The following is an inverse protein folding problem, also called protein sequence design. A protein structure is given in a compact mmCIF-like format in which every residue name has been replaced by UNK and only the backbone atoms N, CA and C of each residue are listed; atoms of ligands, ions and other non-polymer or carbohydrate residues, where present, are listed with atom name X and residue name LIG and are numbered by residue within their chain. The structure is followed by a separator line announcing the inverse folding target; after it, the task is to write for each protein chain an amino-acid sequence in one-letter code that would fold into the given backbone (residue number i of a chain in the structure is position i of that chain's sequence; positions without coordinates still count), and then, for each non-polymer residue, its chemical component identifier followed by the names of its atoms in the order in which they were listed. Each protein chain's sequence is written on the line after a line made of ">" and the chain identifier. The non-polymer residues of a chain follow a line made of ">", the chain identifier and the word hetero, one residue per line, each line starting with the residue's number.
data_IF_155772458906
#
_entry.id   IF_155772458906
#
_cell.length_a   1.000
_cell.length_b   1.000
_cell.length_c   1.000
_cell.angle_alpha   90.00
_cell.angle_beta   90.00
_cell.angle_gamma   90.00
#
_symmetry.space_group_name_H-M   'P 1'
#
loop_
_entity.id
_entity.type
_entity.pdbx_description
1 polymer ?
#
# COMPACT_ATOMS: atom_id res chain seq x y z
N UNK A 1 -32.58 75.90 -9.96
CA UNK A 1 -31.08 76.91 -10.26
C UNK A 1 -30.03 75.69 -9.74
N UNK A 2 -29.27 75.44 -10.17
CA UNK A 2 -28.16 74.43 -10.43
C UNK A 2 -28.06 72.91 -9.87
N UNK A 3 -28.10 72.29 -10.91
CA UNK A 3 -27.90 70.52 -10.46
C UNK A 3 -26.24 70.84 -10.54
N UNK A 4 -26.10 69.65 -9.72
CA UNK A 4 -24.56 68.97 -9.17
C UNK A 4 -24.53 67.40 -9.65
N UNK A 5 -24.34 67.30 -10.90
CA UNK A 5 -23.79 65.61 -11.28
C UNK A 5 -22.26 65.20 -10.36
N UNK A 6 -22.62 64.25 -9.90
CA UNK A 6 -22.04 63.10 -8.82
C UNK A 6 -21.42 61.96 -9.92
N UNK A 7 -20.55 61.87 -10.77
CA UNK A 7 -19.80 60.55 -11.50
C UNK A 7 -19.23 60.07 -10.38
N UNK A 8 -19.35 59.08 -9.91
CA UNK A 8 -19.21 58.17 -9.42
C UNK A 8 -18.08 57.31 -10.13
N UNK A 9 -16.63 56.97 -9.97
CA UNK A 9 -15.98 56.46 -10.65
C UNK A 9 -15.59 55.13 -9.71
N UNK A 10 -15.68 53.86 -11.11
CA UNK A 10 -16.01 52.58 -10.19
C UNK A 10 -14.38 52.28 -10.35
N UNK A 11 -13.61 51.52 -9.31
CA UNK A 11 -11.94 51.12 -9.55
C UNK A 11 -12.06 49.33 -10.32
N UNK A 12 -11.63 49.71 -11.62
CA UNK A 12 -11.02 48.61 -12.15
C UNK A 12 -9.92 48.00 -11.25
N UNK A 13 -9.61 46.42 -10.98
CA UNK A 13 -8.71 45.90 -10.68
C UNK A 13 -9.17 45.22 -9.08
N UNK A 14 -9.20 43.85 -9.13
CA UNK A 14 -7.82 42.95 -8.51
C UNK A 14 -7.88 41.56 -9.34
N UNK A 15 -8.47 41.01 -10.74
CA UNK A 15 -9.00 39.99 -11.76
C UNK A 15 -7.50 39.45 -11.90
N UNK A 16 -6.16 40.59 -12.37
CA UNK A 16 -5.16 40.41 -12.52
C UNK A 16 -4.00 39.36 -12.01
N UNK A 17 -4.12 40.15 -10.02
CA UNK A 17 -3.09 39.79 -9.46
C UNK A 17 -3.31 38.39 -9.28
N UNK A 18 -4.98 37.23 -8.89
CA UNK A 18 -4.91 35.93 -8.43
C UNK A 18 -4.99 35.32 -10.05
N UNK A 19 -5.10 35.79 -11.01
CA UNK A 19 -4.16 34.67 -12.18
C UNK A 19 -2.96 34.44 -12.23
N UNK A 20 -2.12 35.69 -12.05
CA UNK A 20 -0.73 35.32 -11.90
C UNK A 20 -0.48 34.85 -10.56
N UNK A 21 -0.79 34.72 -9.46
CA UNK A 21 -0.68 33.66 -8.39
C UNK A 21 -0.79 32.12 -8.35
N UNK A 22 -2.13 31.68 -9.45
CA UNK A 22 -1.96 30.61 -9.27
C UNK A 22 -1.71 30.61 -10.96
N UNK A 23 -1.20 30.78 -11.58
CA UNK A 23 0.14 30.75 -12.58
C UNK A 23 1.14 30.63 -11.88
N UNK A 24 1.81 30.93 -11.05
CA UNK A 24 3.22 31.00 -9.83
C UNK A 24 3.25 29.68 -9.32
N UNK A 25 1.83 29.27 -8.47
CA UNK A 25 1.95 27.97 -8.27
C UNK A 25 1.45 26.94 -8.64
N UNK A 26 1.29 26.86 -9.89
CA UNK A 26 0.88 25.57 -10.93
C UNK A 26 2.60 25.40 -11.22
N UNK A 27 3.51 26.44 -11.52
CA UNK A 27 4.88 26.32 -11.87
C UNK A 27 5.74 25.75 -10.78
N UNK A 28 5.15 25.95 -9.54
CA UNK A 28 6.37 26.17 -8.16
C UNK A 28 6.17 23.99 -7.55
N UNK A 29 4.68 23.26 -8.40
CA UNK A 29 4.56 22.25 -7.97
C UNK A 29 5.13 21.42 -8.98
N UNK A 30 4.90 21.93 -9.96
CA UNK A 30 5.77 20.87 -11.15
C UNK A 30 7.48 20.86 -10.87
N UNK A 31 7.83 22.04 -10.36
CA UNK A 31 9.19 21.77 -9.95
C UNK A 31 9.70 20.93 -8.56
N UNK A 32 8.98 20.56 -8.04
CA UNK A 32 9.08 19.76 -6.67
C UNK A 32 9.66 18.59 -6.90
N UNK A 33 9.52 17.45 -8.09
CA UNK A 33 10.54 16.34 -8.45
C UNK A 33 10.40 16.31 -9.50
N UNK A 34 11.01 16.94 -10.11
CA UNK A 34 11.74 17.46 -11.49
C UNK A 34 12.16 15.53 -12.54
N UNK A 35 11.32 15.40 -13.26
CA UNK A 35 11.44 14.12 -14.25
C UNK A 35 12.23 14.61 -15.63
N UNK A 36 13.52 13.94 -15.29
CA UNK A 36 14.69 14.07 -16.21
C UNK A 36 15.19 12.90 -17.34
N UNK A 37 15.40 12.85 -18.26
CA UNK A 37 16.83 11.67 -19.24
C UNK A 37 17.70 11.04 -17.99
N UNK A 38 17.22 9.79 -18.14
CA UNK A 38 18.29 9.08 -16.88
C UNK A 38 19.34 9.64 -17.79
N UNK A 39 20.77 9.93 -16.90
CA UNK A 39 22.06 10.31 -17.76
C UNK A 39 23.08 9.13 -17.71
N UNK A 40 24.32 9.52 -18.64
CA UNK A 40 24.85 8.24 -18.51
C UNK A 40 25.67 8.07 -17.34
N UNK A 41 25.71 9.09 -16.38
CA UNK A 41 26.29 8.54 -15.33
C UNK A 41 25.66 8.48 -14.68
N UNK A 42 24.06 8.00 -14.69
CA UNK A 42 23.02 7.25 -13.40
C UNK A 42 23.09 5.82 -14.24
N UNK A 43 22.95 5.52 -15.68
CA UNK A 43 23.40 4.73 -16.38
C UNK A 43 24.04 3.15 -15.71
N UNK A 44 25.60 4.05 -15.99
CA UNK A 44 26.73 2.96 -15.53
C UNK A 44 26.52 3.08 -13.71
N UNK A 45 26.44 3.87 -12.84
CA UNK A 45 26.24 3.38 -11.88
C UNK A 45 24.94 2.85 -11.43
N UNK A 46 24.02 2.48 -11.50
CA UNK A 46 22.78 2.07 -11.48
C UNK A 46 22.90 0.98 -12.08
N UNK A 47 23.37 0.98 -13.28
CA UNK A 47 23.33 -0.12 -13.97
C UNK A 47 21.88 -0.70 -15.01
N UNK A 48 21.81 0.71 -15.00
CA UNK A 48 20.59 0.77 -16.20
C UNK A 48 20.61 0.59 -17.53
N UNK A 49 19.32 -0.15 -18.22
CA UNK A 49 19.65 -0.30 -19.71
C UNK A 49 19.06 0.80 -20.10
N UNK A 50 19.62 1.64 -20.81
CA UNK A 50 19.49 2.80 -21.16
C UNK A 50 18.59 2.78 -22.62
N UNK A 51 18.58 1.18 -23.61
CA UNK A 51 17.51 1.35 -24.33
C UNK A 51 16.02 0.73 -23.10
N UNK A 52 15.67 0.37 -22.30
CA UNK A 52 14.58 0.50 -21.58
C UNK A 52 14.47 1.72 -20.31
N UNK A 53 15.61 2.06 -19.55
CA UNK A 53 14.96 2.96 -18.78
C UNK A 53 15.27 4.32 -19.57
N UNK A 54 14.60 5.27 -19.55
CA UNK A 54 14.57 6.96 -19.96
C UNK A 54 13.88 7.86 -19.16
N UNK A 55 13.51 7.84 -18.31
CA UNK A 55 12.91 8.98 -16.97
C UNK A 55 13.69 8.38 -15.77
N UNK A 56 14.06 9.71 -15.08
CA UNK A 56 14.45 9.44 -13.88
C UNK A 56 13.97 10.88 -12.57
N UNK A 57 13.91 10.56 -11.76
CA UNK A 57 13.86 11.45 -10.61
C UNK A 57 15.18 11.30 -9.69
N UNK A 58 15.66 12.05 -8.90
CA UNK A 58 16.60 12.21 -7.53
C UNK A 58 15.54 12.79 -6.50
N UNK A 59 15.43 11.94 -5.34
CA UNK A 59 14.65 12.52 -4.34
C UNK A 59 15.50 12.08 -2.79
N UNK A 60 16.19 12.72 -2.32
CA UNK A 60 16.97 12.39 -0.64
C UNK A 60 17.93 11.21 -1.15
N UNK A 61 18.28 11.19 -2.25
CA UNK A 61 19.72 10.35 -2.71
C UNK A 61 19.06 8.63 -3.00
N UNK A 62 17.61 8.99 -3.68
CA UNK A 62 16.98 7.90 -4.13
C UNK A 62 16.62 7.88 -5.69
N UNK A 63 17.18 7.25 -6.25
CA UNK A 63 16.81 7.22 -7.72
C UNK A 63 15.28 6.59 -8.30
N UNK A 64 14.93 7.06 -8.72
CA UNK A 64 13.52 6.84 -9.53
C UNK A 64 13.81 6.56 -11.00
N UNK A 65 13.81 5.22 -11.72
CA UNK A 65 14.25 5.26 -13.02
C UNK A 65 12.92 4.46 -13.48
N UNK A 66 12.27 4.66 -14.74
CA UNK A 66 11.59 4.03 -15.14
C UNK A 66 11.18 4.04 -16.91
N UNK A 67 10.57 3.25 -17.72
CA UNK A 67 10.64 3.24 -19.13
C UNK A 67 9.81 4.94 -19.27
N UNK A 68 9.35 4.98 -20.44
CA UNK A 68 8.85 6.25 -20.60
C UNK A 68 7.12 6.16 -20.63
N UNK A 69 6.98 4.58 -20.66
CA UNK A 69 5.12 3.77 -20.34
C UNK A 69 4.56 3.99 -19.16
N UNK A 70 5.78 4.78 -17.89
CA UNK A 70 4.53 5.05 -16.64
C UNK A 70 4.22 6.73 -16.52
N UNK A 71 3.75 7.21 -16.13
CA UNK A 71 3.08 8.35 -15.34
C UNK A 71 3.75 9.11 -15.22
N UNK A 72 3.91 10.27 -15.52
CA UNK A 72 4.90 11.49 -14.74
C UNK A 72 4.35 11.33 -13.40
N UNK A 73 2.98 11.46 -13.44
CA UNK A 73 2.36 11.68 -11.84
C UNK A 73 2.90 10.59 -11.00
N UNK A 74 2.62 9.41 -11.74
CA UNK A 74 3.27 8.31 -10.63
C UNK A 74 4.85 8.58 -10.08
N UNK A 75 5.71 9.35 -11.23
CA UNK A 75 6.93 9.55 -10.67
C UNK A 75 6.70 10.70 -9.41
N UNK A 76 6.40 11.66 -9.55
CA UNK A 76 5.98 12.78 -8.66
C UNK A 76 5.23 11.92 -7.65
N UNK A 77 4.80 11.23 -7.56
CA UNK A 77 3.79 10.90 -6.39
C UNK A 77 4.91 10.01 -5.45
N UNK A 78 5.40 8.90 -6.03
CA UNK A 78 6.50 8.18 -5.82
C UNK A 78 8.03 8.91 -4.92
N UNK A 79 8.44 9.75 -5.64
CA UNK A 79 8.87 11.01 -5.20
C UNK A 79 8.52 11.53 -3.89
N UNK A 80 7.07 11.87 -4.25
CA UNK A 80 6.85 12.54 -2.97
C UNK A 80 6.60 11.78 -1.64
N UNK A 81 6.22 10.69 -1.50
CA UNK A 81 6.13 9.69 -0.53
C UNK A 81 7.62 9.53 -0.16
N UNK A 82 8.54 9.03 -0.87
CA UNK A 82 9.86 9.03 -0.19
C UNK A 82 10.55 10.19 0.39
N UNK A 83 10.25 11.36 0.32
CA UNK A 83 10.57 13.03 0.36
C UNK A 83 9.81 13.01 1.87
N UNK A 84 8.49 12.47 1.87
CA UNK A 84 8.06 12.70 3.37
C UNK A 84 8.51 12.22 4.50
N UNK A 85 8.67 10.74 4.13
CA UNK A 85 8.92 9.39 4.75
C UNK A 85 10.48 10.02 5.16
N UNK A 86 11.51 9.99 4.33
CA UNK A 86 12.84 10.50 4.62
C UNK A 86 13.03 11.65 5.85
N UNK A 87 12.60 13.07 5.17
CA UNK A 87 12.39 14.29 6.02
C UNK A 87 11.88 13.87 7.58
N UNK A 88 11.15 12.39 8.32
CA UNK A 88 10.74 12.57 9.52
C UNK A 88 11.65 11.61 10.06
N UNK A 89 12.62 10.62 8.84
CA UNK A 89 13.42 9.54 9.84
C UNK A 89 14.60 10.11 10.74
N UNK A 90 15.17 9.70 11.60
CA UNK A 90 16.08 9.89 12.42
C UNK A 90 17.54 10.05 11.73
N UNK A 91 18.07 11.19 11.74
CA UNK A 91 18.98 11.55 10.84
C UNK A 91 20.13 10.82 10.53
N UNK A 92 20.46 10.29 11.37
CA UNK A 92 21.77 9.02 10.92
C UNK A 92 21.01 7.63 10.52
N UNK A 93 20.13 7.51 10.72
CA UNK A 93 19.33 6.42 9.50
C UNK A 93 18.96 6.78 8.49
N UNK A 94 18.63 8.11 7.95
CA UNK A 94 18.60 8.89 6.64
C UNK A 94 19.98 8.57 6.21
N UNK A 95 20.98 9.15 6.54
CA UNK A 95 22.38 9.28 6.02
C UNK A 95 22.63 7.75 5.66
N UNK A 96 22.43 6.82 6.22
CA UNK A 96 22.82 5.40 6.05
C UNK A 96 22.24 4.80 4.92
N UNK A 97 20.72 5.46 4.95
CA UNK A 97 19.71 4.75 3.49
C UNK A 97 20.90 5.65 2.45
N UNK A 98 20.89 6.92 2.19
CA UNK A 98 21.32 7.78 1.28
C UNK A 98 22.85 7.15 0.76
N UNK A 99 23.49 6.60 1.85
CA UNK A 99 24.91 5.76 1.22
C UNK A 99 24.93 4.79 0.65
N UNK A 100 23.49 3.93 1.12
CA UNK A 100 23.08 2.88 -0.01
C UNK A 100 22.36 3.24 -1.30
N UNK A 101 22.49 4.23 -1.99
CA UNK A 101 22.00 4.53 -3.04
C UNK A 101 20.75 3.77 -3.65
N UNK A 102 19.78 4.26 -2.52
CA UNK A 102 18.48 3.14 -3.49
C UNK A 102 18.10 3.58 -4.53
N UNK A 103 17.78 2.48 -5.02
CA UNK A 103 16.98 2.68 -6.77
C UNK A 103 15.80 2.22 -6.76
N UNK A 104 14.59 3.14 -7.33
CA UNK A 104 13.49 2.27 -7.03
C UNK A 104 12.89 2.37 -8.93
N UNK A 105 12.11 1.17 -9.17
CA UNK A 105 12.07 1.11 -10.09
C UNK A 105 10.61 0.97 -10.38
N UNK A 106 9.71 1.98 -11.17
CA UNK A 106 8.23 2.02 -11.44
C UNK A 106 8.49 0.97 -12.73
N UNK A 107 7.18 0.47 -12.46
CA UNK A 107 6.48 -0.40 -13.09
C UNK A 107 4.78 -0.07 -14.03
N UNK A 108 5.05 0.27 -15.91
CA UNK A 108 3.66 1.07 -15.78
C UNK A 108 2.38 -0.47 -15.83
N UNK A 109 1.15 0.60 -15.61
CA UNK A 109 0.22 -0.25 -15.65
C UNK A 109 0.06 -1.57 -16.94
N UNK A 110 0.79 -0.93 -17.89
CA UNK A 110 0.44 -2.50 -19.12
C UNK A 110 2.03 -2.92 -19.36
N UNK A 111 2.89 -2.82 -18.23
CA UNK A 111 4.44 -3.65 -18.26
C UNK A 111 4.57 -4.66 -17.35
N UNK A 112 4.89 -5.31 -17.82
CA UNK A 112 5.37 -6.82 -17.11
C UNK A 112 6.16 -6.55 -16.00
N UNK A 113 6.63 -6.84 -14.98
CA UNK A 113 7.94 -7.04 -14.13
C UNK A 113 8.74 -7.51 -14.97
N UNK A 114 8.57 -8.65 -15.68
CA UNK A 114 9.64 -9.38 -16.62
C UNK A 114 10.11 -8.22 -18.01
N UNK A 115 9.63 -7.53 -18.35
CA UNK A 115 9.99 -6.36 -19.42
C UNK A 115 11.33 -5.64 -18.83
N UNK A 116 11.44 -5.62 -17.49
CA UNK A 116 12.03 -4.90 -16.96
C UNK A 116 13.61 -5.62 -17.10
N UNK A 117 14.65 -4.60 -17.63
CA UNK A 117 15.88 -5.93 -17.76
C UNK A 117 16.79 -6.61 -16.73
N UNK A 118 16.75 -5.76 -15.83
CA UNK A 118 17.48 -6.49 -14.51
C UNK A 118 16.50 -7.19 -13.89
N UNK A 119 14.76 -7.34 -13.89
CA UNK A 119 14.07 -8.54 -13.44
C UNK A 119 13.61 -9.31 -14.53
N UNK A 120 14.45 -9.60 -16.19
CA UNK A 120 14.02 -10.25 -16.47
C UNK A 120 14.40 -12.30 -15.83
N UNK A 121 13.49 -12.72 -16.27
CA UNK A 121 13.02 -14.08 -16.02
C UNK A 121 13.04 -15.48 -17.32
N UNK A 122 13.52 -16.58 -16.79
CA UNK A 122 14.06 -17.60 -17.56
C UNK A 122 12.59 -18.08 -17.30
N UNK A 123 11.48 -17.81 -16.47
CA UNK A 123 10.54 -18.52 -16.48
C UNK A 123 9.38 -18.45 -17.82
N UNK A 124 8.51 -19.62 -17.69
CA UNK A 124 7.50 -19.57 -19.00
C UNK A 124 6.31 -19.93 -18.46
N UNK A 125 5.14 -19.90 -19.17
CA UNK A 125 4.05 -20.22 -18.98
C UNK A 125 3.19 -19.66 -17.41
N UNK A 126 2.30 -20.55 -16.90
CA UNK A 126 1.78 -20.32 -15.63
C UNK A 126 2.86 -19.86 -14.52
N UNK A 127 4.13 -20.02 -14.89
CA UNK A 127 5.46 -19.81 -13.29
C UNK A 127 5.58 -18.28 -13.73
N UNK A 128 5.66 -17.94 -15.43
CA UNK A 128 5.77 -16.45 -15.76
C UNK A 128 5.16 -15.25 -15.37
N UNK A 129 3.79 -16.01 -15.54
CA UNK A 129 2.43 -15.33 -15.34
C UNK A 129 2.33 -14.52 -14.12
N UNK A 130 2.45 -16.29 -13.10
CA UNK A 130 2.20 -15.73 -11.74
C UNK A 130 3.58 -15.11 -11.34
N UNK A 131 4.76 -14.83 -11.75
CA UNK A 131 5.96 -14.01 -11.30
C UNK A 131 5.62 -12.70 -11.73
N UNK A 132 5.14 -12.20 -12.88
CA UNK A 132 4.76 -11.25 -13.75
C UNK A 132 3.24 -10.49 -12.80
N UNK A 133 2.79 -11.18 -12.01
CA UNK A 133 1.65 -10.78 -11.48
C UNK A 133 1.57 -10.56 -9.96
N UNK A 134 2.70 -11.31 -9.21
CA UNK A 134 2.66 -11.63 -7.75
C UNK A 134 4.26 -10.38 -7.45
N UNK A 135 5.02 -10.02 -8.51
CA UNK A 135 5.95 -9.38 -8.22
C UNK A 135 6.03 -7.92 -8.75
N UNK A 136 4.69 -7.42 -8.32
CA UNK A 136 4.67 -6.02 -8.24
C UNK A 136 4.82 -5.27 -7.50
N UNK A 137 5.11 -5.32 -6.57
CA UNK A 137 5.90 -4.39 -5.30
C UNK A 137 6.99 -5.32 -4.23
N UNK A 138 7.79 -5.33 -4.27
CA UNK A 138 8.65 -6.11 -3.23
C UNK A 138 10.47 -4.68 -3.48
N UNK A 139 11.26 -5.36 -2.56
CA UNK A 139 12.30 -5.06 -2.20
C UNK A 139 13.34 -6.12 -2.32
N UNK A 140 14.67 -6.12 -2.73
CA UNK A 140 15.64 -7.11 -3.68
C UNK A 140 16.98 -6.42 -3.73
N UNK A 141 17.81 -7.07 -3.64
CA UNK A 141 19.44 -6.50 -3.30
C UNK A 141 20.02 -6.82 -5.02
N UNK A 142 20.49 -5.40 -5.83
CA UNK A 142 20.78 -5.98 -7.43
C UNK A 142 21.99 -4.77 -6.97
N UNK A 143 23.25 -5.54 -7.93
CA UNK A 143 24.41 -4.95 -7.67
C UNK A 143 25.12 -4.32 -6.04
N UNK A 144 24.89 -4.81 -5.14
CA UNK A 144 25.03 -4.61 -3.63
C UNK A 144 24.23 -3.76 -3.20
N UNK A 145 23.03 -2.44 -3.55
CA UNK A 145 22.44 -1.61 -3.54
C UNK A 145 21.02 -2.14 -3.15
N UNK A 146 20.15 -2.10 -2.31
CA UNK A 146 18.26 -1.51 -2.39
C UNK A 146 17.93 -1.48 -3.61
N UNK A 147 17.10 -2.14 -4.22
CA UNK A 147 16.46 -2.13 -5.44
C UNK A 147 15.09 -2.47 -5.16
N UNK A 148 14.12 -1.84 -5.12
CA UNK A 148 12.53 -1.34 -4.50
C UNK A 148 11.80 -1.41 -5.82
N UNK A 149 10.91 -2.44 -6.59
CA UNK A 149 10.06 -2.04 -7.49
C UNK A 149 8.69 -1.53 -7.04
N UNK A 150 8.02 -0.91 -7.72
CA UNK A 150 6.37 -0.96 -7.44
C UNK A 150 5.69 -1.11 -9.24
N UNK A 151 4.46 -1.08 -8.86
CA UNK A 151 3.70 -0.79 -10.15
C UNK A 151 2.97 0.56 -9.84
N UNK A 152 2.63 1.11 -11.28
CA UNK A 152 1.81 2.39 -11.71
C UNK A 152 0.89 2.61 -10.84
N UNK A 153 0.08 1.27 -10.97
CA UNK A 153 -1.48 0.87 -10.43
C UNK A 153 -1.38 1.08 -8.78
N UNK A 154 -0.30 0.76 -8.32
CA UNK A 154 -0.43 0.43 -6.41
C UNK A 154 0.22 1.67 -5.88
N UNK A 155 1.01 2.39 -6.49
CA UNK A 155 1.31 3.90 -5.76
C UNK A 155 0.33 5.31 -6.50
N UNK A 156 -0.72 4.74 -7.46
CA UNK A 156 -1.50 5.64 -7.93
C UNK A 156 -2.62 5.16 -7.75
N UNK A 157 -2.69 4.30 -7.15
CA UNK A 157 -4.74 3.68 -6.30
C UNK A 157 -5.30 3.29 -7.43
N UNK A 158 -5.08 3.05 -8.83
CA UNK A 158 -6.05 2.76 -10.13
C UNK A 158 -6.59 1.40 -9.31
N UNK A 159 -7.83 1.99 -10.49
CA UNK A 159 -8.94 1.04 -10.05
C UNK A 159 -8.67 -0.71 -10.87
N UNK A 160 -8.75 -1.33 -9.51
CA UNK A 160 -7.76 -2.87 -10.06
C UNK A 160 -6.24 -2.89 -9.61
N UNK A 161 -5.61 -1.86 -8.68
CA UNK A 161 -4.45 -2.08 -8.19
C UNK A 161 -4.65 -2.30 -6.76
N UNK A 162 -3.74 -2.17 -5.66
CA UNK A 162 -4.09 -1.89 -4.72
C UNK A 162 -4.47 -0.58 -4.28
N UNK A 163 -5.43 -0.57 -3.59
CA UNK A 163 -5.68 0.81 -3.27
C UNK A 163 -6.33 0.91 -1.77
N UNK A 164 -5.76 0.42 -0.66
CA UNK A 164 -5.97 0.00 0.49
C UNK A 164 -4.99 -0.12 1.65
N UNK A 165 -3.89 0.53 0.63
CA UNK A 165 -2.21 0.15 1.79
C UNK A 165 -1.56 1.13 0.53
N UNK A 166 -0.19 2.06 1.33
CA UNK A 166 0.72 2.22 0.48
C UNK A 166 2.15 1.04 0.36
N UNK A 167 2.00 0.07 -0.58
CA UNK A 167 2.75 -0.95 -0.66
C UNK A 167 4.53 -0.23 -1.14
N UNK A 168 4.58 0.96 -1.32
CA UNK A 168 5.67 1.47 -1.47
C UNK A 168 6.49 2.03 0.00
N UNK A 169 5.79 2.67 0.69
CA UNK A 169 5.78 2.77 2.30
C UNK A 169 6.31 1.27 2.79
N UNK A 170 5.54 0.59 2.88
CA UNK A 170 5.73 -1.09 3.53
C UNK A 170 7.36 -1.42 2.66
N UNK A 171 7.57 -1.39 1.64
CA UNK A 171 8.97 -1.80 1.07
C UNK A 171 10.08 -1.10 1.62
N UNK A 172 9.60 0.31 1.40
CA UNK A 172 10.90 1.13 2.42
C UNK A 172 10.21 0.90 3.67
N UNK A 173 10.14 0.67 4.40
CA UNK A 173 10.19 0.13 5.75
C UNK A 173 11.10 -0.53 6.19
N UNK A 174 10.86 -1.81 4.79
CA UNK A 174 12.35 -3.25 4.72
C UNK A 174 13.30 -2.01 4.30
N UNK A 175 13.68 -1.28 3.41
CA UNK A 175 14.95 -0.37 3.33
C UNK A 175 15.41 0.34 4.29
N UNK A 176 14.32 0.61 5.31
CA UNK A 176 14.59 1.39 6.67
C UNK A 176 15.52 0.87 7.35
N UNK A 177 14.96 -0.78 7.68
CA UNK A 177 15.50 -1.52 8.52
C UNK A 177 16.74 -2.26 7.82
N UNK A 178 17.17 -2.56 6.54
CA UNK A 178 18.24 -2.83 6.32
C UNK A 178 19.17 -3.05 5.53
N UNK A 179 18.84 -0.79 5.45
CA UNK A 179 20.19 -0.04 5.25
C UNK A 179 20.05 0.89 6.19
N UNK A 180 19.30 1.32 6.98
CA UNK A 180 19.48 2.38 7.90
C UNK A 180 20.00 1.84 9.11
N UNK A 181 19.73 0.41 9.96
CA UNK A 181 19.57 -0.03 11.07
C UNK A 181 20.78 -0.47 11.25
N UNK A 182 21.26 0.10 13.12
CA UNK A 182 22.74 -0.82 13.51
C UNK A 182 22.11 -2.17 13.87
N UNK A 183 23.28 -3.07 14.16
CA UNK A 183 22.77 -3.89 14.90
C UNK A 183 21.91 -4.49 16.16
N UNK A 184 21.93 -3.31 16.69
CA UNK A 184 21.33 -3.35 18.04
C UNK A 184 19.69 -2.83 17.67
N UNK A 185 19.81 -2.01 16.83
CA UNK A 185 18.11 -1.59 16.29
C UNK A 185 17.58 -2.70 15.86
N UNK A 186 18.32 -3.24 15.19
CA UNK A 186 17.56 -4.67 14.89
C UNK A 186 17.18 -5.81 15.72
N UNK A 187 18.33 -5.46 16.99
CA UNK A 187 18.09 -6.79 18.06
C UNK A 187 17.12 -6.14 19.02
N UNK A 188 16.66 -5.22 19.12
CA UNK A 188 15.00 -4.38 19.84
C UNK A 188 13.71 -4.49 19.07
N UNK A 189 14.20 -4.77 17.25
CA UNK A 189 12.82 -5.16 16.70
C UNK A 189 12.74 -6.49 16.70
N UNK A 190 13.75 -7.12 16.60
CA UNK A 190 13.49 -8.48 17.41
C UNK A 190 13.20 -9.06 18.50
N UNK A 191 13.44 -8.36 19.11
CA UNK A 191 13.08 -8.51 20.84
C UNK A 191 11.77 -7.85 20.91
N UNK A 192 10.99 -6.78 20.32
CA UNK A 192 9.55 -6.45 20.47
C UNK A 192 9.00 -7.68 19.48
N UNK A 193 9.42 -8.33 18.70
CA UNK A 193 8.44 -9.26 17.91
C UNK A 193 8.32 -10.59 18.51
N UNK A 194 9.67 -10.92 18.90
CA UNK A 194 9.04 -12.17 20.14
C UNK A 194 8.56 -12.01 21.22
N UNK A 195 8.23 -11.02 21.62
CA UNK A 195 7.47 -10.22 22.85
C UNK A 195 6.07 -10.53 22.32
N UNK A 196 6.31 -9.87 21.01
CA UNK A 196 4.55 -9.49 20.41
C UNK A 196 3.69 -11.16 20.38
N UNK A 197 5.23 -12.19 19.74
CA UNK A 197 4.35 -13.19 19.57
C UNK A 197 4.55 -14.08 21.12
N UNK A 198 4.89 -13.89 21.85
CA UNK A 198 4.70 -14.50 23.44
C UNK A 198 3.53 -14.00 24.38
N UNK A 199 3.09 -12.73 23.98
CA UNK A 199 1.86 -11.93 24.25
C UNK A 199 0.79 -12.42 23.42
N UNK A 200 1.36 -13.13 22.65
CA UNK A 200 -0.36 -13.40 21.45
C UNK A 200 -0.44 -12.09 20.43
N UNK A 201 -0.66 -11.10 20.49
CA UNK A 201 -0.97 -10.12 19.77
C UNK A 201 -0.30 -10.34 18.46
N UNK A 202 -1.19 -9.80 17.66
CA UNK A 202 -1.11 -9.79 15.60
C UNK A 202 -1.95 -11.60 15.86
N UNK A 203 -2.50 -12.62 16.55
CA UNK A 203 -3.39 -13.13 16.29
C UNK A 203 -4.59 -13.20 16.43
N UNK A 204 -5.30 -11.99 16.33
CA UNK A 204 -6.48 -12.05 15.67
C UNK A 204 -7.00 -11.44 14.51
N UNK A 205 -6.33 -11.74 13.84
CA UNK A 205 -6.18 -12.03 12.24
C UNK A 205 -6.93 -11.95 11.78
N UNK A 206 -8.15 -11.27 10.89
CA UNK A 206 -9.12 -12.31 9.66
C UNK A 206 -9.07 -13.28 9.19
N UNK A 207 -9.58 -14.83 9.44
CA UNK A 207 -9.27 -15.61 8.29
C UNK A 207 -10.51 -15.41 7.38
N UNK A 208 -10.66 -13.90 6.95
CA UNK A 208 -11.55 -13.79 5.99
C UNK A 208 -10.82 -14.33 4.82
N UNK A 209 -11.89 -15.64 4.24
CA UNK A 209 -11.71 -16.68 2.76
C UNK A 209 -12.62 -15.77 1.66
N UNK A 210 -14.11 -15.10 2.47
CA UNK A 210 -15.23 -15.20 1.24
C UNK A 210 -15.53 -13.66 1.56
N UNK A 211 -14.92 -13.20 0.35
CA UNK A 211 -15.62 -11.50 0.18
C UNK A 211 -16.35 -11.62 -0.86
N UNK A 212 -18.16 -11.01 -0.49
CA UNK A 212 -19.00 -11.00 -1.63
C UNK A 212 -19.25 -9.64 -1.88
N UNK A 213 -19.70 -9.22 -2.83
CA UNK A 213 -20.84 -7.71 -2.63
C UNK A 213 -22.10 -8.25 -3.65
N UNK A 214 -23.31 -8.00 -2.49
CA UNK A 214 -24.39 -7.71 -2.50
C UNK A 214 -24.85 -7.19 -3.78
N UNK A 215 -25.92 -8.18 -5.01
CA UNK A 215 -26.32 -7.35 -6.01
C UNK A 215 -27.55 -6.61 -6.00
N UNK A 216 -27.99 -6.16 -5.09
CA UNK A 216 -29.43 -5.60 -4.75
C UNK A 216 -28.99 -4.10 -4.34
N UNK A 217 -29.76 -3.46 -5.11
CA UNK A 217 -30.02 -1.98 -4.87
C UNK A 217 -30.61 -1.66 -3.82
N UNK A 218 -31.75 -2.22 -3.41
CA UNK A 218 -32.51 -2.66 -2.37
C UNK A 218 -32.22 -2.93 -1.21
N UNK A 219 -32.37 -2.40 0.06
CA UNK A 219 -32.05 -3.56 1.35
C UNK A 219 -32.78 -4.72 1.20
N UNK A 220 -32.03 -5.70 1.49
CA UNK A 220 -32.28 -7.05 1.35
C UNK A 220 -31.91 -7.94 2.70
N UNK A 221 -32.42 -9.22 3.16
CA UNK A 221 -31.95 -9.68 4.36
C UNK A 221 -30.75 -10.19 4.42
N UNK A 222 -29.73 -10.03 5.25
CA UNK A 222 -28.81 -10.58 5.11
C UNK A 222 -28.53 -12.21 4.83
N UNK A 223 -29.21 -12.82 5.72
CA UNK A 223 -29.10 -14.12 5.41
C UNK A 223 -29.61 -14.91 3.89
N UNK A 224 -30.40 -14.16 3.22
CA UNK A 224 -30.54 -14.43 1.88
C UNK A 224 -29.62 -13.98 0.63
N UNK A 225 -28.97 -12.75 1.14
CA UNK A 225 -27.76 -12.35 0.76
C UNK A 225 -27.10 -13.22 0.65
N UNK A 226 -26.55 -13.77 1.71
CA UNK A 226 -25.47 -15.03 1.98
C UNK A 226 -25.83 -16.47 1.15
N UNK A 227 -27.38 -16.43 1.21
CA UNK A 227 -27.62 -17.92 0.35
C UNK A 227 -27.01 -17.62 -1.23
N UNK A 228 -27.79 -16.83 -1.35
CA UNK A 228 -26.85 -16.25 -3.03
C UNK A 228 -25.92 -16.48 -3.19
N UNK A 229 -25.15 -15.53 -2.27
CA UNK A 229 -23.44 -15.21 -2.58
C UNK A 229 -22.62 -16.42 -2.11
N UNK A 230 -22.92 -16.97 -1.58
CA UNK A 230 -22.10 -18.48 -1.40
C UNK A 230 -23.16 -19.70 -1.22
N UNK A 231 -23.69 -20.24 -2.52
CA UNK A 231 -24.41 -21.52 -2.79
C UNK A 231 -23.91 -22.88 -2.75
N UNK A 232 -22.78 -22.67 -2.21
CA UNK A 232 -22.13 -23.67 -1.52
C UNK A 232 -22.04 -24.15 -0.07
N UNK A 233 -22.65 -23.00 0.25
CA UNK A 233 -22.41 -23.01 1.99
C UNK A 233 -23.83 -23.28 2.18
N UNK A 234 -24.24 -24.39 3.22
CA UNK A 234 -25.50 -24.98 3.87
C UNK A 234 -26.17 -23.44 4.87
N UNK A 235 -27.33 -23.11 4.66
CA UNK A 235 -28.41 -22.35 5.63
C UNK A 235 -27.83 -22.52 7.18
N UNK A 236 -27.45 -24.12 7.43
CA UNK A 236 -27.31 -23.89 9.21
C UNK A 236 -25.60 -23.45 9.49
N UNK A 237 -24.91 -23.83 8.11
CA UNK A 237 -23.59 -23.43 8.30
C UNK A 237 -23.15 -21.80 8.57
N UNK A 238 -24.04 -20.73 7.37
CA UNK A 238 -24.35 -19.39 7.41
C UNK A 238 -25.00 -18.86 8.68
N UNK A 239 -26.17 -19.55 9.42
CA UNK A 239 -26.26 -19.01 10.91
C UNK A 239 -25.35 -19.27 11.94
N UNK A 240 -24.84 -20.39 11.87
CA UNK A 240 -23.61 -20.87 12.55
C UNK A 240 -22.44 -19.56 12.64
N UNK A 241 -22.00 -19.25 11.45
CA UNK A 241 -21.32 -17.96 11.12
C UNK A 241 -22.01 -16.79 11.31
N UNK A 242 -22.88 -16.53 11.64
CA UNK A 242 -23.86 -15.41 12.13
C UNK A 242 -23.69 -15.40 13.84
N UNK A 243 -23.91 -16.39 14.38
CA UNK A 243 -24.24 -16.48 15.80
C UNK A 243 -22.93 -16.40 16.26
N UNK A 244 -21.68 -17.03 15.48
CA UNK A 244 -20.27 -16.87 15.84
C UNK A 244 -19.72 -15.11 15.85
N UNK A 245 -20.22 -14.55 14.82
CA UNK A 245 -19.75 -13.52 14.47
C UNK A 245 -19.05 -12.91 13.89
N UNK A 246 -18.81 -14.40 13.18
CA UNK A 246 -17.55 -14.50 12.06
C UNK A 246 -18.42 -14.07 10.16
N UNK A 247 -19.11 -13.61 10.66
CA UNK A 247 -20.26 -12.59 9.34
C UNK A 247 -19.87 -10.92 10.09
N UNK A 248 -19.21 -10.36 8.62
CA UNK A 248 -18.79 -8.89 8.91
C UNK A 248 -19.48 -8.27 7.95
N UNK A 249 -20.41 -7.30 8.37
CA UNK A 249 -21.07 -5.99 6.95
C UNK A 249 -20.28 -4.65 7.10
N UNK A 250 -19.49 -4.40 6.26
CA UNK A 250 -18.70 -3.32 6.47
C UNK A 250 -17.41 -3.30 7.99
N UNK A 251 -16.80 -4.14 7.81
CA UNK A 251 -15.91 -4.87 9.21
C UNK A 251 -16.65 -4.57 10.61
N UNK A 252 -17.83 -4.93 10.65
CA UNK A 252 -18.71 -5.31 11.94
C UNK A 252 -18.90 -6.42 11.78
N UNK A 253 -19.28 -7.31 13.23
CA UNK A 253 -20.13 -8.41 13.73
C UNK A 253 -21.60 -7.97 13.58
N UNK A 254 -22.13 -8.68 12.63
CA UNK A 254 -24.17 -8.05 12.42
C UNK A 254 -25.09 -9.23 12.87
N UNK A 255 -26.52 -8.73 13.13
CA UNK A 255 -27.28 -10.25 13.85
C UNK A 255 -27.72 -10.44 12.57
N UNK A 256 -28.84 -11.53 12.73
CA UNK A 256 -29.48 -12.53 11.40
C UNK A 256 -30.44 -11.67 11.18
N UNK A 257 -31.00 -10.48 11.50
CA UNK A 257 -32.03 -9.73 11.34
C UNK A 257 -31.86 -8.47 10.47
N UNK A 258 -30.68 -8.39 10.38
CA UNK A 258 -29.57 -7.21 9.12
C UNK A 258 -29.86 -7.23 7.95
N UNK A 259 -30.11 -6.17 7.29
CA UNK A 259 -30.90 -5.60 5.81
C UNK A 259 -28.85 -5.09 5.17
N UNK A 260 -28.86 -6.07 4.40
CA UNK A 260 -27.49 -5.09 3.46
C UNK A 260 -28.01 -5.17 1.73
N UNK A 261 -27.48 -3.94 1.04
CA UNK A 261 -27.29 -3.28 -0.26
C UNK A 261 -25.90 -3.68 -1.36
N UNK A 262 -25.82 -3.35 -2.06
CA UNK A 262 -24.53 -3.53 -2.80
C UNK A 262 -23.39 -2.53 -2.44
N UNK A 263 -23.98 -1.52 -1.74
CA UNK A 263 -23.10 -0.87 -1.31
C UNK A 263 -22.14 -1.29 0.10
N UNK A 264 -22.50 -2.52 0.49
CA UNK A 264 -22.58 -2.97 2.05
C UNK A 264 -21.07 -4.23 1.18
N UNK A 265 -19.90 -4.12 2.09
CA UNK A 265 -19.19 -4.99 2.18
C UNK A 265 -19.26 -6.38 2.99
N UNK A 266 -19.89 -7.44 2.60
CA UNK A 266 -20.06 -8.58 3.35
C UNK A 266 -18.65 -9.77 2.96
N UNK A 267 -18.40 -10.00 4.77
CA UNK A 267 -17.27 -10.61 4.47
C UNK A 267 -17.77 -12.08 5.62
N UNK A 268 -17.45 -13.17 5.15
CA UNK A 268 -17.30 -14.29 6.19
C UNK A 268 -16.12 -14.92 6.33
N UNK A 269 -15.95 -14.65 7.72
CA UNK A 269 -14.16 -15.32 8.31
C UNK A 269 -14.32 -16.85 8.31
N UNK A 270 -13.38 -17.46 8.20
CA UNK A 270 -13.40 -18.72 8.39
C UNK A 270 -12.17 -19.39 9.08
N UNK A 271 -13.04 -19.91 10.62
CA UNK A 271 -11.39 -20.97 11.23
C UNK A 271 -10.99 -20.06 12.46
N UNK A 272 -11.68 -19.18 12.90
CA UNK A 272 -11.24 -18.14 13.94
C UNK A 272 -10.02 -17.18 13.79
N UNK A 273 -9.68 -16.86 14.17
CA UNK A 273 -8.70 -15.89 14.47
C UNK A 273 -7.48 -16.13 14.09
N UNK A 274 -6.45 -15.97 13.40
CA UNK A 274 -5.48 -16.15 12.27
C UNK A 274 -4.43 -14.91 12.67
N UNK A 275 -2.92 -15.80 12.39
CA UNK A 275 -2.01 -14.77 12.54
C UNK A 275 -1.90 -13.71 11.36
N UNK A 276 -1.64 -12.60 11.73
CA UNK A 276 -1.52 -10.98 10.64
C UNK A 276 -0.69 -11.61 10.37
N UNK A 277 -0.25 -10.77 9.14
CA UNK A 277 1.00 -10.48 7.91
C UNK A 277 2.36 -10.05 9.05
N UNK A 278 2.37 -9.13 9.89
CA UNK A 278 3.03 -9.06 11.10
C UNK A 278 3.70 -9.41 11.43
N UNK A 279 2.88 -10.75 11.95
CA UNK A 279 3.70 -12.22 12.84
C UNK A 279 4.70 -13.56 11.60
N UNK A 280 5.05 -12.66 10.18
CA UNK A 280 5.31 -13.82 8.98
C UNK A 280 6.81 -13.40 9.22
N UNK A 281 7.54 -12.47 9.56
CA UNK A 281 8.60 -12.62 10.04
C UNK A 281 8.85 -11.40 10.73
N UNK A 282 10.08 -10.93 11.38
CA UNK A 282 10.51 -9.66 12.00
C UNK A 282 10.58 -8.68 10.99
N UNK A 283 11.14 -8.69 9.72
CA UNK A 283 11.36 -7.72 8.45
C UNK A 283 9.50 -7.04 8.64
N UNK A 284 8.70 -8.16 8.34
CA UNK A 284 7.31 -7.91 8.17
C UNK A 284 6.44 -7.30 8.96
N UNK A 285 6.95 -7.71 10.43
CA UNK A 285 6.45 -7.00 11.80
C UNK A 285 7.10 -5.78 11.91
N UNK A 286 8.48 -5.34 11.31
CA UNK A 286 8.56 -4.16 11.18
C UNK A 286 7.71 -2.65 10.60
N UNK A 287 8.21 -3.42 8.76
CA UNK A 287 6.84 -2.87 7.49
C UNK A 287 5.85 -2.77 7.90
N UNK A 288 5.17 -3.42 8.40
CA UNK A 288 3.59 -3.52 8.81
C UNK A 288 3.64 -2.32 9.92
N UNK A 289 4.38 -1.89 10.62
CA UNK A 289 4.65 -1.29 11.87
C UNK A 289 4.85 -0.10 11.23
N UNK A 290 5.40 0.75 10.10
CA UNK A 290 6.04 1.91 9.48
C UNK A 290 4.79 1.73 8.75
N UNK A 291 4.26 1.00 8.10
CA UNK A 291 2.69 1.47 7.66
C UNK A 291 1.40 1.85 8.59
N UNK A 292 1.00 1.30 9.55
CA UNK A 292 0.32 1.99 10.69
C UNK A 292 0.41 3.29 11.38
N UNK A 293 2.01 3.56 11.49
CA UNK A 293 2.74 4.27 11.75
C UNK A 293 2.34 5.86 10.59
N UNK A 294 2.41 5.78 9.34
CA UNK A 294 1.67 6.33 8.46
C UNK A 294 0.41 6.33 8.00
N UNK A 295 -0.43 5.88 8.47
CA UNK A 295 -2.05 5.55 8.68
C UNK A 295 -2.04 4.65 7.30
N UNK A 296 -1.65 3.78 6.38
CA UNK A 296 -1.37 3.16 5.25
C UNK A 296 -1.34 1.61 5.17
N UNK A 297 -1.95 1.57 6.27
CA UNK A 297 -2.12 -0.84 6.17
C UNK A 297 -3.34 -0.92 5.79
N UNK A 298 -3.64 -2.20 5.40
CA UNK A 298 -4.41 -2.50 5.07
C UNK A 298 -5.57 -2.92 6.75
N UNK A 299 -7.04 -3.33 6.66
CA UNK A 299 -7.11 -3.95 7.63
C UNK A 299 -8.39 -4.99 7.45
N UNK A 300 -8.80 -5.53 8.69
CA UNK A 300 -9.56 -6.92 8.30
C UNK A 300 -9.87 -7.74 6.84
N UNK A 301 -8.95 -8.04 6.83
CA UNK A 301 -8.90 -8.74 5.84
C UNK A 301 -7.87 -10.27 6.16
N UNK A 302 -7.12 -11.12 5.18
CA UNK A 302 -7.10 -12.52 5.83
C UNK A 302 -6.03 -12.61 6.02
N UNK A 303 -5.05 -11.14 5.97
CA UNK A 303 -3.47 -10.95 6.45
C UNK A 303 -3.77 -10.04 7.59
N UNK A 304 -4.24 -9.26 7.78
CA UNK A 304 -4.74 -8.14 8.70
C UNK A 304 -5.89 -8.04 9.42
N UNK A 305 -5.10 -7.39 10.70
CA UNK A 305 -6.31 -7.44 11.80
C UNK A 305 -7.09 -5.90 11.40
N UNK A 306 -7.61 -5.06 12.62
CA UNK A 306 -8.13 -3.63 12.93
C UNK A 306 -7.12 -2.87 13.08
N UNK A 307 -6.07 -3.17 13.02
CA UNK A 307 -5.00 -2.14 13.29
C UNK A 307 -4.02 -1.50 11.97
N UNK A 308 -4.29 -0.43 11.58
CA UNK A 308 -4.01 0.37 10.43
C UNK A 308 -3.64 1.97 10.53
N UNK A 309 -3.74 2.48 11.89
CA UNK A 309 -3.18 3.59 12.33
C UNK A 309 -2.30 4.02 13.40
N UNK A 310 -1.69 5.14 13.11
CA UNK A 310 -0.59 4.78 14.39
C UNK A 310 -1.39 4.77 15.95
N UNK A 311 -2.65 5.51 15.96
CA UNK A 311 -3.25 5.59 17.25
C UNK A 311 -3.44 4.44 17.74
N UNK A 312 -3.74 3.55 16.64
CA UNK A 312 -4.44 2.08 16.94
C UNK A 312 -3.23 0.82 17.50
N UNK A 313 -2.31 1.86 16.74
CA UNK A 313 -0.37 1.07 16.68
C UNK A 313 0.15 1.03 18.21
N UNK A 314 -0.05 2.65 19.01
CA UNK A 314 0.72 3.06 20.51
C UNK A 314 -0.90 2.40 21.22
N UNK A 315 -1.61 1.88 21.10
CA UNK A 315 -2.44 1.46 22.01
C UNK A 315 -2.34 -0.28 22.14
N UNK A 316 -2.47 -0.72 20.91
CA UNK A 316 -1.93 -2.27 20.68
C UNK A 316 -0.78 -2.87 20.79
N UNK A 317 0.18 -2.19 19.89
CA UNK A 317 1.59 -2.56 20.53
C UNK A 317 2.23 -1.15 20.42
N UNK A 318 2.67 -1.01 21.72
CA UNK A 318 3.17 0.21 21.91
C UNK A 318 4.56 0.17 22.24
N UNK A 319 5.47 -1.45 21.77
CA UNK A 319 6.89 -1.63 22.14
C UNK A 319 7.46 -1.04 20.55
N UNK A 320 6.46 -1.41 19.22
CA UNK A 320 6.52 -1.51 18.27
C UNK A 320 6.57 0.14 17.71
N UNK A 321 5.47 0.58 18.63
CA UNK A 321 5.02 2.30 17.96
C UNK A 321 6.19 3.10 19.12
N UNK A 322 6.81 2.17 19.99
CA UNK A 322 7.82 3.07 20.55
C UNK A 322 8.81 2.99 19.77
N UNK A 323 9.38 2.14 19.08
CA UNK A 323 10.46 1.71 17.99
C UNK A 323 10.11 3.14 16.42
N UNK A 324 8.97 2.70 16.32
CA UNK A 324 8.46 3.80 14.50
C UNK A 324 8.88 5.16 15.52
N UNK A 325 7.80 6.15 16.40
CA UNK A 325 8.50 6.73 16.59
C UNK A 325 9.79 7.13 17.33
N UNK A 326 10.95 6.45 17.53
CA UNK A 326 12.57 7.09 17.70
C UNK A 326 13.08 6.73 15.97
N UNK A 327 12.44 5.86 15.52
CA UNK A 327 13.08 5.60 14.15
C UNK A 327 12.42 6.87 13.19
N UNK A 328 11.11 6.80 12.76
CA UNK A 328 10.02 7.53 11.71
C UNK A 328 9.87 9.19 12.47
N UNK A 329 10.35 9.27 13.52
CA UNK A 329 9.98 10.79 14.20
C UNK A 329 7.98 10.95 14.91
N UNK A 330 7.63 11.68 15.18
CA UNK A 330 6.23 12.03 15.30
C UNK A 330 5.74 13.20 14.43
N UNK A 331 5.97 13.13 13.25
CA UNK A 331 5.79 14.47 12.36
C UNK A 331 3.93 13.94 12.24
N UNK A 332 3.43 15.07 11.83
CA UNK A 332 2.14 15.25 11.63
C UNK A 332 1.58 14.52 10.39
N UNK A 333 2.60 14.61 9.43
CA UNK A 333 2.18 13.85 8.12
C UNK A 333 1.85 12.14 8.00
N UNK A 334 1.04 12.09 7.04
CA UNK A 334 0.22 10.86 7.18
C UNK A 334 0.28 10.51 5.29
N UNK A 335 0.03 9.48 5.03
CA UNK A 335 0.00 9.05 3.80
C UNK A 335 -1.86 9.25 3.56
N UNK A 336 -2.05 10.19 2.41
CA UNK A 336 -3.11 10.09 2.32
C UNK A 336 -3.36 10.07 0.87
N UNK A 337 -4.25 9.27 0.42
CA UNK A 337 -4.61 8.46 -1.09
C UNK A 337 -4.06 9.44 -2.04
N UNK A 338 -3.54 9.36 -3.56
CA UNK A 338 -3.58 10.14 -4.55
C UNK A 338 -4.68 10.52 -4.92
N UNK A 339 -5.67 9.52 -4.75
CA UNK A 339 -7.05 9.92 -5.65
C UNK A 339 -7.58 10.98 -4.80
N UNK A 340 -7.63 11.05 -3.83
CA UNK A 340 -7.89 12.18 -2.65
C UNK A 340 -7.28 13.42 -2.94
N UNK A 341 -5.79 13.72 -2.94
CA UNK A 341 -5.19 14.89 -3.34
C UNK A 341 -4.84 15.02 -4.52
N UNK A 342 -5.88 14.48 -5.73
CA UNK A 342 -6.04 14.90 -7.40
C UNK A 342 -6.01 16.11 -7.26
N UNK A 343 -5.29 16.59 -8.09
CA UNK A 343 -4.95 18.31 -8.26
C UNK A 343 -4.16 19.06 -7.86
N UNK A 344 -3.60 18.36 -6.68
CA UNK A 344 -2.96 19.64 -5.57
C UNK A 344 -1.75 19.30 -5.66
N UNK A 345 -0.85 20.28 -5.28
CA UNK A 345 0.89 19.57 -5.37
C UNK A 345 1.24 19.60 -6.59
N UNK A 346 2.26 18.36 -6.03
CA UNK A 346 2.45 17.52 -7.64
C UNK A 346 2.15 16.55 -8.09
N UNK A 347 0.58 16.77 -7.58
CA UNK A 347 -0.44 15.79 -8.59
C UNK A 347 -1.00 17.07 -9.28
N UNK A 348 -1.44 18.49 -9.24
CA UNK A 348 -1.64 19.02 -10.17
C UNK A 348 -1.67 19.06 -11.76
N UNK A 349 -3.13 18.76 -12.01
CA UNK A 349 -3.62 18.62 -13.33
C UNK A 349 -3.83 16.86 -13.31
N UNK A 350 -3.72 16.20 -12.33
CA UNK A 350 -3.70 14.53 -12.01
C UNK A 350 -5.50 14.57 -12.01
N UNK A 351 -5.91 14.07 -12.58
CA UNK A 351 -7.69 13.55 -12.64
C UNK A 351 -8.04 11.92 -12.55
N UNK A 352 -8.18 11.96 -11.58
CA UNK A 352 -8.44 10.04 -11.33
C UNK A 352 -9.99 9.34 -11.93
N UNK A 353 -10.86 10.50 -13.04
CA UNK A 353 -11.63 9.98 -13.56
C UNK A 353 -11.24 9.46 -14.89
N UNK A 354 -10.07 9.71 -15.39
CA UNK A 354 -9.57 9.62 -16.68
C UNK A 354 -7.99 8.83 -16.05
N UNK A 355 -8.10 8.25 -14.91
CA UNK A 355 -6.70 7.30 -14.81
C UNK A 355 -7.08 5.86 -15.40
N UNK A 356 -6.62 5.18 -15.72
CA UNK A 356 -6.21 3.46 -16.30
C UNK A 356 -7.28 2.95 -15.21
N UNK A 357 -7.73 2.03 -15.52
CA UNK A 357 -8.61 0.85 -15.09
C UNK A 357 -7.57 -0.47 -15.39
N UNK A 358 -7.18 -1.18 -14.23
CA UNK A 358 -6.28 -2.38 -14.35
C UNK A 358 -7.78 -3.40 -14.04
N UNK A 359 -7.87 -3.98 -15.16
CA UNK A 359 -9.12 -5.31 -14.66
C UNK A 359 -8.16 -6.40 -14.46
N UNK A 360 -7.22 -6.77 -15.39
CA UNK A 360 -5.78 -7.26 -15.15
C UNK A 360 -4.71 -7.35 -15.54
N UNK A 361 -3.71 -7.75 -15.31
CA UNK A 361 -2.28 -7.60 -16.67
C UNK A 361 -2.80 -8.45 -17.56
N UNK A 362 -3.28 -7.87 -18.89
CA UNK A 362 -4.09 -8.23 -20.28
C UNK A 362 -2.76 -9.64 -20.56
N UNK A 363 -1.98 -9.46 -20.42
CA UNK A 363 -1.18 -10.90 -20.58
C UNK A 363 -1.02 -12.13 -19.77
N UNK A 364 -1.44 -11.63 -18.53
CA UNK A 364 -1.68 -12.62 -17.64
C UNK A 364 -2.85 -13.72 -18.00
N UNK A 365 -2.31 -15.02 -18.48
CA UNK A 365 -3.53 -16.29 -18.35
C UNK A 365 -4.02 -16.03 -17.03
N UNK A 366 -5.55 -15.97 -17.68
CA UNK A 366 -6.46 -16.43 -16.28
C UNK A 366 -6.04 -17.96 -15.73
N UNK A 367 -6.19 -18.95 -16.91
CA UNK A 367 -5.11 -20.56 -16.58
C UNK A 367 -4.17 -20.44 -15.55
N UNK A 368 -3.61 -19.11 -14.94
CA UNK A 368 -2.39 -19.16 -13.77
C UNK A 368 -3.15 -18.81 -12.80
N UNK A 369 -4.86 -19.02 -12.27
CA UNK A 369 -4.95 -18.41 -11.04
C UNK A 369 -5.35 -19.90 -10.04
N UNK A 370 -5.37 -21.32 -10.55
CA UNK A 370 -5.25 -22.39 -9.95
C UNK A 370 -3.82 -23.14 -9.05
N UNK A 371 -2.64 -22.06 -10.31
CA UNK A 371 -1.54 -21.83 -9.36
C UNK A 371 -1.23 -20.79 -8.35
N UNK A 372 -1.92 -19.61 -8.43
CA UNK A 372 -1.82 -18.69 -7.24
C UNK A 372 -2.25 -19.49 -6.24
N UNK A 373 -3.74 -19.75 -6.44
CA UNK A 373 -4.46 -20.12 -5.13
C UNK A 373 -3.98 -21.55 -4.51
N UNK A 374 -3.13 -22.35 -5.41
CA UNK A 374 -2.41 -23.44 -4.61
C UNK A 374 -1.19 -22.53 -3.97
N UNK A 375 -0.18 -21.40 -4.62
CA UNK A 375 0.71 -20.70 -4.01
C UNK A 375 0.48 -20.34 -2.74
N UNK A 376 -0.60 -19.55 -2.25
CA UNK A 376 -1.44 -19.04 -1.58
C UNK A 376 -1.55 -19.73 0.33
N UNK A 377 -2.72 -20.72 -0.63
CA UNK A 377 -2.57 -22.26 0.46
C UNK A 377 -1.28 -22.90 1.01
N UNK A 378 -0.78 -22.72 0.06
CA UNK A 378 0.92 -23.29 0.85
C UNK A 378 1.78 -22.27 1.60
N UNK A 379 1.42 -21.18 1.12
CA UNK A 379 2.11 -19.79 2.04
C UNK A 379 1.88 -19.99 3.39
N UNK A 380 0.39 -19.71 3.44
CA UNK A 380 -0.59 -19.93 4.68
C UNK A 380 -0.29 -20.85 5.68
N UNK A 381 -0.33 -22.34 4.98
CA UNK A 381 0.07 -23.58 5.84
C UNK A 381 1.61 -23.70 6.14
N UNK A 382 2.44 -23.01 5.24
CA UNK A 382 4.01 -22.87 5.76
C UNK A 382 4.23 -22.04 7.19
N UNK A 383 3.60 -20.85 6.95
CA UNK A 383 3.74 -19.88 8.12
C UNK A 383 3.08 -20.48 9.35
N UNK A 384 1.91 -20.96 9.48
CA UNK A 384 1.19 -21.75 10.25
C UNK A 384 1.91 -22.88 11.17
N UNK A 385 2.18 -23.44 10.13
CA UNK A 385 3.17 -24.87 10.83
C UNK A 385 4.49 -24.09 11.18
N UNK A 386 5.14 -22.76 10.57
CA UNK A 386 6.33 -22.87 11.32
C UNK A 386 6.29 -21.96 12.78
N UNK A 387 5.18 -21.47 12.87
CA UNK A 387 4.59 -20.36 14.42
C UNK A 387 3.55 -21.39 14.85
N UNK A 388 3.18 -22.54 14.95
CA UNK A 388 2.28 -23.45 15.43
C UNK A 388 2.24 -23.66 16.26
N UNK A 389 1.71 -22.62 17.53
CA UNK A 389 1.87 -22.69 19.19
C UNK A 389 1.29 -23.83 19.44
N UNK A 390 1.34 -25.18 19.87
CA UNK A 390 0.71 -26.21 21.32
C UNK A 390 -0.79 -24.93 21.39
N UNK A 391 -1.57 -25.98 20.97
CA UNK A 391 -3.36 -25.41 21.47
C UNK A 391 -3.68 -25.04 23.05
N UNK A 392 -3.98 -23.59 23.02
CA UNK A 392 -3.65 -23.54 24.19
C UNK A 392 -4.82 -24.83 24.84
N UNK A 393 -4.54 -25.14 26.21
CA UNK A 393 -6.24 -25.76 26.87
C UNK A 393 -6.89 -24.69 26.97
N UNK A 394 -8.08 -25.22 26.48
CA UNK A 394 -9.40 -24.77 26.67
C UNK A 394 -9.57 -24.50 28.22
N UNK A 395 -9.96 -23.53 28.63
CA UNK A 395 -10.55 -23.59 29.95
C UNK A 395 -11.11 -24.67 30.74
N UNK A 396 -11.22 -25.12 32.10
CA UNK A 396 -12.45 -25.97 32.80
C UNK A 396 -13.79 -25.17 32.42
N UNK A 397 -14.98 -25.83 32.06
CA UNK A 397 -16.04 -25.24 31.82
C UNK A 397 -16.54 -24.86 33.11
#
# INVERSE_FOLDING_TARGET
>A
MSDLAHTRRHPALPFLATLLLAISTLSAAEDAFPIRPVTKEQSEEYKLDAAFFKKATLVQDILIATSEKVSDFTHREAAYQFDMVMKSIRPDIAQRIRERKVLCVLVGHRELTSDVPMFASDKTGKELDFYNWRQRGFLTTKHGRPVVLFAEEDVMEYEGGMQLESILIHEFGHVIQGAGFTPELNARVKAAFEHAKEKGIYNDGYAAQKFRRVKSATPVSLLDALAKSFPAETPEFLAKCLDGGDILVNGRPVRADAKVTREDKVLIVFGGPKRCYSLASQAEYWAEGVQDWYDTNRTMDHDHNHIHTRSQLKSYDPELAKLCAEVLGDSEWRFVSPRTRAGQGHLAGYDPATAPKVTKLEHIDLAAQDYYDKYWKDFWKRLHDKHAKPAIPKPPQ
#
